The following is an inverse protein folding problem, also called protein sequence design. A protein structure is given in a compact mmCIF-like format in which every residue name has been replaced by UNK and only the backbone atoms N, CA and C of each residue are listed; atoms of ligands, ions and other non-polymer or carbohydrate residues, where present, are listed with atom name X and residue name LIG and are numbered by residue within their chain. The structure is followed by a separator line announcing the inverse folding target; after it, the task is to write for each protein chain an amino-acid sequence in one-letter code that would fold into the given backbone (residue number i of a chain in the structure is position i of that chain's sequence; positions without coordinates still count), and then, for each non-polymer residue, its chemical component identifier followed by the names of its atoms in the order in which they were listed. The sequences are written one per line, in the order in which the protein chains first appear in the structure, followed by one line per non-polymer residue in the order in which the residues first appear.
data_IF_743301350128
#
_entry.id   IF_743301350128
#
_cell.length_a   1.000
_cell.length_b   1.000
_cell.length_c   1.000
_cell.angle_alpha   90.00
_cell.angle_beta   90.00
_cell.angle_gamma   90.00
#
_symmetry.space_group_name_H-M   'P 1'
#
loop_
_entity.id
_entity.type
_entity.pdbx_description
1 polymer ?
#
# COMPACT_ATOMS: atom_id res chain seq x y z
N UNK A 1 -34.41 -35.35 1.88
CA UNK A 1 -34.24 -33.62 1.17
C UNK A 1 -33.05 -33.30 1.95
N UNK A 2 -33.24 -32.88 2.66
CA UNK A 2 -32.11 -31.87 3.86
C UNK A 2 -30.89 -32.82 3.86
N UNK A 3 -30.65 -34.02 3.83
CA UNK A 3 -29.48 -34.65 3.78
C UNK A 3 -28.56 -34.84 2.40
N UNK A 4 -28.99 -34.37 1.50
CA UNK A 4 -28.44 -34.21 0.19
C UNK A 4 -28.40 -32.83 0.64
N UNK A 5 -28.83 -32.13 0.37
CA UNK A 5 -28.78 -30.43 0.43
C UNK A 5 -27.69 -30.15 1.39
N UNK A 6 -27.26 -30.67 2.63
CA UNK A 6 -25.95 -31.07 3.45
C UNK A 6 -24.64 -31.03 2.66
N UNK A 7 -25.02 -32.16 2.06
CA UNK A 7 -24.09 -32.97 1.38
C UNK A 7 -23.43 -32.18 -0.33
N UNK A 8 -24.61 -31.52 -1.24
CA UNK A 8 -24.11 -30.89 -1.99
C UNK A 8 -23.64 -29.71 -1.30
N UNK A 9 -23.59 -28.65 0.15
CA UNK A 9 -22.55 -27.36 0.42
C UNK A 9 -21.75 -27.87 1.49
N UNK A 10 -21.33 -28.98 1.92
CA UNK A 10 -19.95 -29.90 2.04
C UNK A 10 -19.06 -29.56 0.85
N UNK A 11 -19.82 -30.25 -0.33
CA UNK A 11 -19.08 -30.85 -1.39
C UNK A 11 -18.77 -29.34 -2.36
N UNK A 12 -19.48 -28.06 -1.97
CA UNK A 12 -19.49 -27.10 -2.88
C UNK A 12 -18.59 -25.95 -2.13
N UNK A 13 -18.21 -26.38 -0.85
CA UNK A 13 -17.10 -25.83 0.39
C UNK A 13 -15.94 -26.16 0.25
N UNK A 14 -15.67 -27.95 -0.26
CA UNK A 14 -14.02 -28.29 -0.46
C UNK A 14 -13.74 -28.17 -1.82
N UNK A 15 -14.31 -27.42 -2.89
CA UNK A 15 -14.40 -27.83 -3.99
C UNK A 15 -13.78 -25.82 -4.15
N UNK A 16 -14.17 -25.27 -2.93
CA UNK A 16 -13.91 -23.67 -2.90
C UNK A 16 -12.35 -23.72 -2.52
N UNK A 17 -12.49 -24.70 -1.49
CA UNK A 17 -11.10 -24.19 -0.75
C UNK A 17 -9.65 -25.20 -1.60
N UNK A 18 -10.31 -25.56 -3.09
CA UNK A 18 -9.54 -26.72 -3.97
C UNK A 18 -8.61 -25.75 -4.90
N UNK A 19 -9.93 -24.42 -5.11
CA UNK A 19 -9.87 -23.80 -5.92
C UNK A 19 -8.54 -22.44 -5.58
N UNK A 20 -8.83 -21.75 -4.39
CA UNK A 20 -8.19 -21.41 -3.68
C UNK A 20 -6.47 -21.51 -3.80
N UNK A 21 -6.18 -23.57 -3.65
CA UNK A 21 -5.05 -23.62 -3.68
C UNK A 21 -4.08 -23.64 -5.29
N UNK A 22 -4.67 -23.34 -6.32
CA UNK A 22 -4.16 -23.29 -7.70
C UNK A 22 -4.31 -21.70 -8.25
N UNK A 23 -4.23 -21.14 -7.36
CA UNK A 23 -4.17 -19.34 -7.68
C UNK A 23 -2.65 -19.00 -8.33
N UNK A 24 -2.58 -19.21 -9.96
CA UNK A 24 -1.57 -19.03 -10.33
C UNK A 24 -0.81 -17.67 -9.16
N UNK A 25 0.51 -17.43 -9.75
CA UNK A 25 1.29 -15.89 -8.61
C UNK A 25 0.78 -14.88 -10.00
N UNK A 26 -0.24 -14.10 -9.46
CA UNK A 26 -0.81 -12.19 -9.75
C UNK A 26 0.90 -11.65 -8.87
N UNK A 27 0.64 -10.47 -10.11
CA UNK A 27 1.69 -9.55 -9.99
C UNK A 27 0.58 -9.20 -8.04
N UNK A 28 1.37 -9.26 -7.15
CA UNK A 28 0.98 -8.86 -5.62
C UNK A 28 0.65 -7.56 -5.61
N UNK A 29 1.04 -6.83 -6.42
CA UNK A 29 0.37 -4.87 -6.41
C UNK A 29 -1.33 -5.00 -6.90
N UNK A 30 -1.75 -6.20 -7.14
CA UNK A 30 -3.41 -6.49 -7.09
C UNK A 30 -3.82 -8.51 -7.04
N UNK A 31 -4.79 -8.18 -5.91
CA UNK A 31 -4.85 -9.48 -5.68
C UNK A 31 -6.00 -10.24 -6.73
N UNK A 32 -5.45 -11.23 -6.50
CA UNK A 32 -6.87 -11.94 -7.91
C UNK A 32 -7.63 -12.53 -7.29
N UNK A 33 -7.75 -13.12 -6.13
CA UNK A 33 -9.15 -13.28 -5.11
C UNK A 33 -9.17 -12.07 -4.38
N UNK A 34 -10.34 -11.46 -4.12
CA UNK A 34 -10.75 -10.28 -3.46
C UNK A 34 -11.75 -11.00 -2.30
N UNK A 35 -11.45 -10.97 -1.22
CA UNK A 35 -11.94 -10.89 0.27
C UNK A 35 -12.78 -9.60 0.54
N UNK A 36 -13.83 -9.89 0.73
CA UNK A 36 -14.78 -8.52 0.81
C UNK A 36 -14.61 -8.46 2.48
N UNK A 37 -14.74 -7.12 2.72
CA UNK A 37 -15.30 -7.12 4.13
C UNK A 37 -16.37 -7.08 4.91
N UNK A 38 -16.50 -7.44 6.27
CA UNK A 38 -17.70 -7.57 6.48
C UNK A 38 -18.00 -6.05 6.69
N UNK A 39 -19.59 -6.36 7.42
CA UNK A 39 -20.39 -5.07 7.88
C UNK A 39 -19.76 -3.92 8.90
N UNK A 40 -19.20 -4.46 10.00
CA UNK A 40 -18.57 -3.73 11.12
C UNK A 40 -17.54 -3.11 10.23
N UNK A 41 -16.53 -4.11 9.70
CA UNK A 41 -15.22 -3.33 8.55
C UNK A 41 -16.35 -1.79 7.99
N UNK A 42 -17.49 -1.69 7.23
CA UNK A 42 -18.12 -0.66 6.56
C UNK A 42 -17.84 0.07 7.55
N UNK A 43 -18.46 0.43 8.55
CA UNK A 43 -19.07 1.47 9.50
C UNK A 43 -17.77 2.07 10.44
N UNK A 44 -16.91 0.90 10.59
CA UNK A 44 -15.65 1.82 11.53
C UNK A 44 -14.50 2.35 10.54
N UNK A 45 -14.69 1.68 9.33
CA UNK A 45 -13.88 2.59 8.37
C UNK A 45 -12.29 2.62 8.67
N UNK A 46 -11.65 3.49 7.57
CA UNK A 46 -10.61 3.43 8.18
C UNK A 46 -9.72 3.25 9.47
N UNK A 47 -10.64 3.99 10.18
CA UNK A 47 -9.64 4.37 11.26
C UNK A 47 -9.68 2.88 12.01
N UNK A 48 -11.33 2.64 12.20
CA UNK A 48 -11.58 1.25 12.87
C UNK A 48 -10.82 -0.45 12.16
N UNK A 49 -10.22 -0.17 10.99
CA UNK A 49 -9.41 -0.92 10.24
C UNK A 49 -7.93 -1.19 10.60
N UNK A 50 -7.05 0.48 10.92
CA UNK A 50 -5.45 0.42 11.02
C UNK A 50 -5.49 1.68 12.16
N UNK A 51 -6.61 2.08 12.74
CA UNK A 51 -6.25 3.32 14.01
C UNK A 51 -6.14 4.83 13.42
N UNK A 52 -6.18 5.68 14.19
CA UNK A 52 -6.12 6.88 14.24
C UNK A 52 -4.70 7.41 13.44
N UNK A 53 -4.17 8.34 12.72
CA UNK A 53 -2.90 8.79 12.50
C UNK A 53 -2.37 9.43 13.69
N UNK A 54 -1.30 9.76 13.52
CA UNK A 54 -0.73 10.61 14.60
C UNK A 54 -0.68 12.16 14.50
N UNK A 55 -1.20 12.89 15.54
CA UNK A 55 -1.53 14.42 14.82
C UNK A 55 -0.30 15.10 14.56
N UNK A 56 1.07 14.40 14.67
CA UNK A 56 1.71 14.85 13.68
C UNK A 56 2.46 13.98 12.83
N UNK A 57 1.98 14.02 11.90
CA UNK A 57 2.04 13.89 10.65
C UNK A 57 3.54 12.70 10.17
N UNK A 58 4.44 13.99 10.27
CA UNK A 58 5.68 14.02 9.58
C UNK A 58 6.68 12.57 10.40
N UNK A 59 6.24 13.38 12.61
CA UNK A 59 6.81 11.99 13.03
C UNK A 59 5.95 10.94 13.42
N UNK A 60 4.62 10.77 12.70
CA UNK A 60 4.32 9.54 12.46
C UNK A 60 4.71 8.30 11.31
N UNK A 61 4.90 9.13 10.54
CA UNK A 61 5.65 8.12 9.33
C UNK A 61 6.54 8.11 9.33
N UNK A 62 7.89 8.97 10.28
CA UNK A 62 9.40 8.47 10.30
C UNK A 62 8.84 7.04 11.35
N UNK A 63 7.85 7.37 12.40
CA UNK A 63 8.52 6.34 13.33
C UNK A 63 8.01 4.64 12.78
N UNK A 64 6.73 5.05 12.00
CA UNK A 64 6.31 3.82 11.29
C UNK A 64 7.57 2.75 10.40
N UNK A 65 8.03 3.98 9.71
CA UNK A 65 9.29 3.35 9.08
C UNK A 65 10.88 2.95 9.47
N UNK A 66 10.86 4.06 10.57
CA UNK A 66 12.06 3.67 11.35
C UNK A 66 12.26 3.40 12.48
N UNK A 67 11.29 2.89 13.36
CA UNK A 67 11.23 2.77 14.87
C UNK A 67 10.24 1.56 14.92
N UNK A 68 10.12 0.61 14.07
CA UNK A 68 8.98 -0.30 14.17
C UNK A 68 9.94 -1.46 14.12
N UNK A 69 9.24 -2.89 14.69
CA UNK A 69 10.21 -3.81 14.82
C UNK A 69 9.98 -4.56 13.10
N UNK A 70 9.25 -4.20 12.10
CA UNK A 70 9.78 -4.44 10.61
C UNK A 70 10.34 -3.67 9.83
N UNK A 71 10.72 -2.11 10.64
CA UNK A 71 11.76 -1.00 9.67
C UNK A 71 12.70 -1.18 9.30
N UNK A 72 13.68 -2.54 9.64
CA UNK A 72 14.55 -3.15 9.25
C UNK A 72 14.62 -4.45 8.84
N UNK A 73 13.60 -4.94 8.73
CA UNK A 73 13.17 -6.23 7.75
C UNK A 73 13.10 -6.07 6.55
N UNK A 74 14.04 -6.64 5.57
CA UNK A 74 14.14 -6.98 4.12
C UNK A 74 12.98 -7.55 3.37
N UNK A 75 12.31 -6.83 2.07
CA UNK A 75 11.63 -7.22 1.78
C UNK A 75 12.10 -7.03 0.08
N UNK A 76 11.30 -7.60 -0.95
CA UNK A 76 11.62 -7.62 -2.45
C UNK A 76 10.55 -7.56 -2.97
N UNK A 77 9.83 -6.37 -3.34
CA UNK A 77 8.80 -6.08 -4.01
C UNK A 77 8.32 -6.65 -5.82
N UNK A 78 7.33 -7.14 -5.99
CA UNK A 78 7.54 -8.08 -7.40
C UNK A 78 7.72 -7.09 -8.74
N UNK A 79 6.98 -6.13 -8.56
CA UNK A 79 7.57 -5.03 -9.36
C UNK A 79 8.78 -4.01 -9.47
N UNK A 80 9.82 -4.40 -8.77
CA UNK A 80 11.22 -3.88 -8.56
C UNK A 80 11.95 -4.95 -8.32
N UNK A 81 13.09 -5.26 -8.93
CA UNK A 81 13.90 -5.87 -8.50
C UNK A 81 15.56 -5.96 -7.43
N UNK A 82 14.58 -5.46 -6.20
CA UNK A 82 15.24 -4.69 -5.10
C UNK A 82 15.30 -5.34 -4.03
N UNK A 83 16.12 -6.13 -3.36
CA UNK A 83 15.57 -5.95 -1.77
C UNK A 83 16.03 -4.87 -1.11
N UNK A 84 14.81 -4.34 -0.13
CA UNK A 84 15.25 -2.60 0.54
C UNK A 84 14.46 -3.29 1.93
N UNK A 85 14.29 -2.26 2.78
CA UNK A 85 13.65 -2.19 3.86
C UNK A 85 12.46 -1.02 3.72
N UNK A 86 11.46 -0.75 5.43
CA UNK A 86 11.30 0.58 5.32
C UNK A 86 11.67 1.67 5.15
N UNK A 87 12.58 1.61 6.48
CA UNK A 87 13.63 2.68 6.26
C UNK A 87 14.38 2.92 5.74
N UNK A 88 15.20 2.05 4.65
CA UNK A 88 15.53 2.39 3.48
C UNK A 88 14.87 3.43 2.28
N UNK A 89 13.02 2.58 1.89
CA UNK A 89 12.23 3.49 1.29
C UNK A 89 12.38 5.19 1.80
N UNK A 90 11.90 4.95 3.18
CA UNK A 90 11.79 6.28 4.21
C UNK A 90 13.11 7.21 3.77
N UNK A 91 14.12 7.46 3.56
CA UNK A 91 15.04 7.41 3.67
C UNK A 91 15.22 7.88 2.12
N UNK A 92 15.23 7.06 1.49
CA UNK A 92 14.86 7.43 -0.47
C UNK A 92 14.36 8.61 -0.78
N UNK A 93 13.00 8.77 0.07
CA UNK A 93 12.51 9.81 -0.32
C UNK A 93 11.85 10.83 0.24
N UNK A 94 12.82 11.11 1.71
CA UNK A 94 13.48 12.08 2.21
C UNK A 94 14.88 12.64 2.18
N UNK A 95 15.48 11.99 1.97
CA UNK A 95 17.08 12.26 1.67
C UNK A 95 17.66 11.73 -0.07
N UNK A 96 17.73 13.06 -0.37
CA UNK A 96 18.57 13.47 -2.18
C UNK A 96 19.77 12.32 -2.33
N UNK A 97 20.17 12.19 -1.78
CA UNK A 97 21.77 11.24 -1.87
C UNK A 97 20.65 9.65 -1.67
N UNK A 98 20.08 9.47 -0.93
CA UNK A 98 19.68 7.96 -0.46
C UNK A 98 18.17 7.96 -2.01
N UNK A 99 17.95 9.03 -2.40
CA UNK A 99 17.11 8.63 -3.63
C UNK A 99 17.49 8.44 -4.56
N UNK A 100 19.15 8.65 -4.75
CA UNK A 100 19.67 8.90 -5.96
C UNK A 100 20.04 7.43 -6.13
N UNK A 101 20.70 7.33 -4.75
CA UNK A 101 21.21 5.79 -4.75
C UNK A 101 19.83 4.42 -4.99
N UNK A 102 18.64 4.65 -4.95
CA UNK A 102 17.62 4.09 -4.79
C UNK A 102 17.81 3.92 -6.45
N UNK A 103 17.31 4.81 -7.01
CA UNK A 103 16.91 4.95 -8.32
C UNK A 103 17.80 4.50 -9.16
N UNK A 104 19.60 4.38 -8.57
CA UNK A 104 20.56 3.78 -9.32
C UNK A 104 20.43 1.84 -8.92
N UNK A 105 20.09 1.84 -7.77
CA UNK A 105 19.98 0.42 -7.62
C UNK A 105 18.90 -0.12 -8.12
N UNK A 106 17.74 0.59 -8.58
CA UNK A 106 16.64 -0.21 -9.45
C UNK A 106 16.78 -0.63 -11.18
N UNK A 107 18.32 -0.38 -11.56
CA UNK A 107 18.64 -0.54 -12.56
C UNK A 107 17.94 0.12 -13.43
N UNK A 108 17.28 1.51 -13.16
CA UNK A 108 16.58 2.86 -13.59
C UNK A 108 15.48 2.23 -13.81
N UNK A 109 14.82 1.26 -13.49
CA UNK A 109 13.33 1.48 -13.90
C UNK A 109 12.23 1.81 -12.44
N UNK A 110 13.36 2.38 -11.81
CA UNK A 110 12.52 3.28 -10.43
C UNK A 110 13.60 4.85 -10.39
N UNK A 111 12.17 6.18 -11.01
CA UNK A 111 12.93 7.57 -10.38
C UNK A 111 12.46 8.19 -8.73
N UNK A 112 13.80 8.00 -8.49
CA UNK A 112 12.49 8.79 -6.76
C UNK A 112 12.33 10.33 -7.32
N UNK A 113 11.45 10.59 -7.12
CA UNK A 113 10.78 12.01 -7.26
C UNK A 113 11.01 12.91 -6.11
N UNK A 114 11.36 13.78 -5.99
CA UNK A 114 12.05 14.45 -4.92
C UNK A 114 11.09 15.34 -4.17
N UNK A 115 10.53 15.78 -2.79
CA UNK A 115 9.62 16.31 -2.24
C UNK A 115 9.92 17.82 -2.74
N UNK A 116 10.69 18.44 -2.53
CA UNK A 116 10.93 19.96 -3.20
C UNK A 116 10.28 20.15 -4.61
N UNK A 117 10.75 19.10 -5.85
CA UNK A 117 10.29 19.24 -6.77
C UNK A 117 8.54 19.37 -6.72
N UNK A 118 8.33 18.44 -6.16
CA UNK A 118 6.56 17.98 -6.28
C UNK A 118 5.61 19.01 -5.70
N UNK A 119 6.33 19.56 -4.40
CA UNK A 119 6.06 20.63 -3.74
C UNK A 119 5.53 21.42 -4.23
N UNK A 120 6.57 21.80 -5.33
CA UNK A 120 6.55 23.48 -6.18
C UNK A 120 5.47 22.66 -7.51
N UNK A 121 5.08 21.57 -7.89
CA UNK A 121 4.22 21.09 -9.12
C UNK A 121 2.99 21.87 -9.08
N UNK A 122 2.80 22.07 -9.77
CA UNK A 122 1.44 22.97 -10.04
C UNK A 122 0.08 22.06 -9.15
N UNK A 123 -0.31 20.96 -9.55
CA UNK A 123 -0.89 19.88 -9.64
C UNK A 123 -1.55 20.12 -7.70
N UNK A 124 -0.14 19.74 -7.48
CA UNK A 124 0.19 19.47 -6.05
C UNK A 124 -0.32 21.06 -5.16
N UNK A 125 0.41 21.90 -5.41
CA UNK A 125 -0.26 23.53 -4.69
C UNK A 125 -1.24 23.56 -4.89
N UNK A 126 -2.04 23.48 -6.59
CA UNK A 126 -3.63 23.56 -6.40
C UNK A 126 -4.46 22.70 -5.10
N UNK A 127 -3.98 21.38 -5.36
CA UNK A 127 -4.76 20.37 -4.49
C UNK A 127 -4.62 20.73 -2.72
N UNK A 128 -3.53 21.51 -2.53
CA UNK A 128 -3.11 21.73 -1.01
C UNK A 128 -2.31 20.46 -0.65
N UNK A 129 -1.42 19.74 -1.28
CA UNK A 129 -0.89 19.09 -0.13
C UNK A 129 -0.59 19.50 0.51
N UNK A 130 0.22 18.94 1.41
CA UNK A 130 0.95 19.02 2.67
C UNK A 130 2.54 17.75 2.42
N UNK A 131 3.68 18.37 2.92
CA UNK A 131 4.67 17.90 2.44
C UNK A 131 4.35 16.18 3.32
N UNK A 132 3.78 15.76 3.72
CA UNK A 132 3.43 14.41 4.68
C UNK A 132 2.63 13.60 3.65
N UNK A 133 1.64 14.26 2.80
CA UNK A 133 1.23 13.67 1.73
C UNK A 133 1.67 13.36 0.39
N UNK A 134 2.86 14.07 0.49
CA UNK A 134 3.53 13.68 -0.83
C UNK A 134 4.48 12.94 -0.53
N UNK A 135 5.38 12.79 0.82
CA UNK A 135 6.13 11.72 0.78
C UNK A 135 5.51 10.35 1.32
N UNK A 136 4.12 10.58 1.23
CA UNK A 136 3.17 9.27 1.68
C UNK A 136 2.89 8.60 0.12
N UNK A 137 2.61 9.37 -0.75
CA UNK A 137 2.16 9.41 -2.19
C UNK A 137 3.28 8.82 -2.69
N UNK A 138 5.02 9.47 -2.54
CA UNK A 138 6.13 8.89 -2.72
C UNK A 138 6.51 7.46 -2.55
N UNK A 139 6.22 6.99 -1.44
CA UNK A 139 6.44 5.19 -0.49
C UNK A 139 5.54 4.63 -1.57
N UNK A 140 3.90 5.25 -1.37
CA UNK A 140 2.94 4.34 -2.23
C UNK A 140 3.47 3.61 -3.26
N UNK A 141 4.20 4.40 -4.72
CA UNK A 141 4.19 5.02 -5.74
C UNK A 141 5.69 3.88 -5.86
N UNK A 142 6.39 3.75 -4.84
CA UNK A 142 8.05 2.96 -4.67
C UNK A 142 7.23 1.45 -3.96
N UNK A 143 8.42 0.51 -3.62
CA UNK A 143 8.55 -0.68 -2.77
C UNK A 143 7.18 -0.73 -1.83
N UNK A 144 6.62 0.92 -0.98
CA UNK A 144 6.57 0.12 -0.01
C UNK A 144 5.04 -0.27 -0.12
N UNK A 145 4.10 0.02 -1.60
CA UNK A 145 2.90 -0.11 -1.55
C UNK A 145 2.80 -1.93 -1.65
N UNK A 146 3.47 -2.68 -1.59
CA UNK A 146 2.96 -4.41 -1.25
C UNK A 146 2.81 -4.38 0.39
N UNK A 147 3.67 -3.71 0.79
CA UNK A 147 3.34 -3.77 2.40
C UNK A 147 1.93 -2.43 3.29
N UNK A 148 1.41 -1.96 2.63
CA UNK A 148 0.79 -1.12 2.96
C UNK A 148 -0.66 -1.87 2.57
N UNK A 149 -0.76 -1.93 0.95
CA UNK A 149 -1.77 -3.31 0.60
C UNK A 149 -2.15 -4.35 1.40
N UNK A 150 -0.60 -5.37 1.70
CA UNK A 150 -0.72 -5.98 2.88
C UNK A 150 -1.68 -5.80 4.17
N UNK A 151 -1.46 -4.62 5.15
CA UNK A 151 -2.05 -4.33 5.89
C UNK A 151 -3.75 -3.94 5.60
N UNK A 152 -3.97 -3.06 4.18
CA UNK A 152 -5.15 -3.00 3.80
C UNK A 152 -6.03 -4.36 3.66
N UNK A 153 -5.61 -5.66 3.04
CA UNK A 153 -6.10 -6.50 2.65
C UNK A 153 -5.74 -7.67 3.43
N UNK A 154 -5.29 -7.68 4.29
CA UNK A 154 -4.71 -8.28 5.53
C UNK A 154 -4.08 -9.84 4.83
N UNK A 155 -3.47 -9.54 3.65
CA UNK A 155 -3.34 -10.64 3.22
C UNK A 155 -1.87 -10.27 1.85
N UNK A 156 -1.09 -10.93 1.51
CA UNK A 156 -0.70 -12.44 1.74
C UNK A 156 -0.41 -13.08 3.12
N UNK A 157 -0.57 -14.28 3.98
CA UNK A 157 -0.16 -13.85 4.92
C UNK A 157 0.91 -13.61 5.46
N UNK A 158 2.20 -14.14 4.56
CA UNK A 158 3.56 -14.25 4.90
C UNK A 158 3.67 -12.27 4.88
N UNK A 159 3.28 -11.68 4.16
CA UNK A 159 3.80 -10.11 4.05
C UNK A 159 2.97 -9.50 5.54
N UNK A 160 1.63 -10.44 5.71
CA UNK A 160 0.80 -9.98 7.30
C UNK A 160 1.98 -9.94 8.36
N UNK A 161 2.66 -11.35 8.44
CA UNK A 161 3.75 -11.68 9.36
C UNK A 161 4.83 -10.77 9.17
N UNK A 162 5.45 -10.86 8.16
CA UNK A 162 6.26 -9.42 7.83
C UNK A 162 5.97 -8.42 8.50
N UNK A 163 4.76 -7.37 8.46
CA UNK A 163 4.82 -6.43 9.29
C UNK A 163 5.09 -6.06 10.65
N UNK A 164 5.26 -7.46 11.63
CA UNK A 164 5.23 -7.18 13.10
C UNK A 164 4.23 -6.63 13.55
N UNK A 165 2.86 -6.24 13.38
CA UNK A 165 1.96 -5.34 13.95
C UNK A 165 2.27 -3.85 13.81
N UNK A 166 2.84 -3.18 12.64
CA UNK A 166 3.08 -2.03 12.01
C UNK A 166 1.66 -2.19 11.06
N UNK A 167 1.17 -1.07 11.67
CA UNK A 167 -0.22 -0.92 10.39
C UNK A 167 -0.25 0.25 9.87
N UNK A 168 0.72 1.10 10.02
CA UNK A 168 1.43 2.31 8.80
C UNK A 168 0.18 3.01 8.60
N UNK A 169 -0.62 3.13 10.42
CA UNK A 169 -1.83 4.34 10.14
C UNK A 169 -1.77 5.75 9.70
N UNK A 170 -0.52 6.67 9.89
CA UNK A 170 -0.38 7.50 9.54
C UNK A 170 -0.45 7.73 8.29
N UNK A 171 1.06 7.21 7.53
CA UNK A 171 1.07 7.05 6.14
C UNK A 171 -0.07 6.60 5.44
N UNK A 172 -0.95 5.55 5.57
CA UNK A 172 -1.71 4.83 4.86
C UNK A 172 -2.93 6.39 5.01
N UNK A 173 -3.15 6.79 5.86
CA UNK A 173 -4.28 8.14 6.43
C UNK A 173 -3.86 9.07 5.08
N UNK A 174 -2.56 9.42 5.26
CA UNK A 174 -1.85 10.37 4.32
C UNK A 174 -1.86 9.99 2.90
N UNK A 175 -1.94 8.79 2.37
CA UNK A 175 -1.87 8.69 0.85
C UNK A 175 -3.79 8.89 0.46
N UNK A 176 -4.66 8.35 1.52
CA UNK A 176 -6.03 8.56 1.34
C UNK A 176 -6.12 10.26 0.92
N UNK A 177 -6.18 11.02 1.68
CA UNK A 177 -5.59 12.23 1.90
C UNK A 177 -5.18 12.75 0.74
N UNK A 178 -4.03 12.77 0.31
CA UNK A 178 -3.39 13.45 -0.94
C UNK A 178 -4.15 12.86 -2.25
N UNK A 179 -4.95 11.67 -1.95
CA UNK A 179 -5.64 10.83 -3.05
C UNK A 179 -6.50 11.68 -3.19
N UNK A 180 -7.65 11.77 -2.30
CA UNK A 180 -8.60 13.07 -2.25
C UNK A 180 -8.52 14.03 -3.16
N UNK A 181 -7.66 14.57 -2.23
CA UNK A 181 -7.57 16.45 -2.81
C UNK A 181 -6.94 16.54 -3.98
N UNK A 182 -6.40 15.54 -4.59
CA UNK A 182 -6.05 15.31 -6.27
C UNK A 182 -7.25 15.07 -6.86
N UNK A 183 -7.72 13.96 -6.50
CA UNK A 183 -9.23 13.94 -7.07
C UNK A 183 -10.51 14.94 -7.65
N UNK A 184 -9.98 16.01 -6.66
CA UNK A 184 -10.86 17.07 -6.56
C UNK A 184 -10.51 17.75 -8.32
N UNK A 185 -9.32 17.85 -8.35
CA UNK A 185 -8.95 18.56 -9.99
C UNK A 185 -8.75 17.61 -11.26
N UNK A 186 -8.49 16.01 -10.69
CA UNK A 186 -8.25 15.35 -11.92
C UNK A 186 -9.83 14.98 -12.28
N UNK A 187 -10.20 15.48 -13.31
CA UNK A 187 -11.44 14.53 -14.12
C UNK A 187 -11.00 13.07 -14.90
N UNK A 188 -11.59 12.29 -14.33
CA UNK A 188 -11.53 11.07 -15.64
C UNK A 188 -11.92 11.71 -16.88
N UNK A 189 -11.04 11.40 -17.95
CA UNK A 189 -12.31 11.36 -18.95
C UNK A 189 -12.66 10.49 -19.37
N UNK A 190 -14.01 10.44 -20.35
CA UNK A 190 -14.80 9.08 -20.67
C UNK A 190 -14.41 8.50 -21.45
N UNK A 191 -13.77 8.48 -22.16
CA UNK A 191 -12.72 7.90 -22.87
C UNK A 191 -11.44 7.31 -22.71
N UNK A 192 -10.94 7.60 -21.36
CA UNK A 192 -9.74 6.41 -21.26
C UNK A 192 -9.57 5.45 -20.64
N UNK A 193 -9.31 5.00 -21.64
CA UNK A 193 -8.96 2.72 -21.35
C UNK A 193 -7.93 3.28 -20.44
N UNK A 194 -8.18 2.40 -19.29
CA UNK A 194 -7.07 1.88 -18.14
C UNK A 194 -6.89 0.42 -18.22
N UNK A 195 -5.70 0.20 -18.43
CA UNK A 195 -5.42 -1.12 -18.68
C UNK A 195 -4.57 -1.48 -17.36
N UNK A 196 -4.81 -2.94 -17.06
CA UNK A 196 -4.22 -3.43 -16.39
C UNK A 196 -3.47 -4.73 -16.41
#
# INVERSE_FOLDING_TARGET
VLEKEVATIKAAREEASRKEENVGVGNDKFADTAVFGELPEFHEGLAGKIGLPNPNLMEGIKAEHCGMDNSHKTFVPPNYPIETTPAKEYAAVTDEEEGLRASKASGGKRNVRRLAQLREHATAKEAGLLDAEIIALLLYTGPMYMLYNAVLRRFPDHHVKALGGNRYATTINCIVSGIIKLSRLMKLPSERLVFR
#
